data_IF_713974687223
#
_entry.id   IF_713974687223
#
_cell.length_a   1.000
_cell.length_b   1.000
_cell.length_c   1.000
_cell.angle_alpha   90.00
_cell.angle_beta   90.00
_cell.angle_gamma   90.00
#
_symmetry.space_group_name_H-M   'P 1'
#
loop_
_entity.id
_entity.type
_entity.pdbx_description
1 polymer ?
#
# COMPACT_ATOMS: atom_id res chain seq x y z
N UNK A 1 70.00 8.43 -9.35
CA UNK A 1 69.48 7.36 -8.76
C UNK A 1 68.70 7.64 -7.67
N UNK A 2 67.31 8.17 -8.16
CA UNK A 2 66.49 8.72 -7.05
C UNK A 2 65.24 8.05 -7.59
N UNK A 3 64.81 6.58 -7.70
CA UNK A 3 63.51 6.34 -7.71
C UNK A 3 62.66 6.76 -7.16
N UNK A 4 61.22 7.28 -7.53
CA UNK A 4 60.09 7.92 -6.89
C UNK A 4 59.97 6.52 -6.22
N UNK A 5 59.61 6.01 -4.92
CA UNK A 5 59.70 5.29 -3.91
C UNK A 5 57.99 4.98 -3.96
N UNK A 6 57.78 3.45 -4.60
CA UNK A 6 56.48 2.89 -4.96
C UNK A 6 55.22 3.53 -4.03
N UNK A 7 55.73 3.16 -2.92
CA UNK A 7 54.68 3.84 -1.39
C UNK A 7 53.63 4.94 -1.38
N UNK A 8 53.80 5.92 -2.69
CA UNK A 8 53.01 7.05 -2.58
C UNK A 8 52.07 7.03 -3.51
N UNK A 9 52.42 6.21 -4.47
CA UNK A 9 51.82 6.11 -6.12
C UNK A 9 50.46 5.13 -5.46
N UNK A 10 50.46 4.20 -4.31
CA UNK A 10 49.63 3.05 -3.36
C UNK A 10 48.55 4.11 -3.25
N UNK A 11 49.21 5.00 -2.03
CA UNK A 11 48.52 5.68 -0.86
C UNK A 11 47.18 6.45 -1.96
N UNK A 12 47.68 7.28 -2.87
CA UNK A 12 46.96 8.47 -3.68
C UNK A 12 45.77 7.41 -4.45
N UNK A 13 46.30 6.40 -4.86
CA UNK A 13 45.00 5.47 -6.07
C UNK A 13 44.07 4.97 -5.04
N UNK A 14 44.62 4.37 -3.60
CA UNK A 14 43.44 4.31 -2.35
C UNK A 14 42.27 5.22 -2.07
N UNK A 15 42.77 6.03 -2.24
CA UNK A 15 41.87 7.76 -2.06
C UNK A 15 41.08 7.70 -3.62
N UNK A 16 41.46 7.52 -4.85
CA UNK A 16 41.07 7.27 -5.55
C UNK A 16 40.08 6.52 -6.34
N UNK A 17 39.83 5.16 -5.23
CA UNK A 17 38.70 3.89 -5.57
C UNK A 17 37.67 4.27 -4.38
N UNK A 18 37.83 5.32 -3.82
CA UNK A 18 36.83 5.19 -2.51
C UNK A 18 35.74 6.19 -3.46
N UNK A 19 36.15 7.05 -4.25
CA UNK A 19 34.88 7.83 -4.63
C UNK A 19 34.17 7.10 -5.68
N UNK A 20 34.38 5.71 -6.55
CA UNK A 20 33.77 5.21 -6.93
C UNK A 20 32.36 4.01 -6.41
N UNK A 21 32.74 3.93 -5.32
CA UNK A 21 31.81 2.87 -4.55
C UNK A 21 30.93 3.60 -4.17
N UNK A 22 30.89 5.02 -4.42
CA UNK A 22 29.63 6.21 -3.67
C UNK A 22 28.83 6.70 -4.49
N UNK A 23 28.32 5.82 -5.94
CA UNK A 23 27.29 5.42 -6.55
C UNK A 23 26.59 4.19 -7.27
N UNK A 24 26.70 3.87 -6.06
CA UNK A 24 25.39 2.98 -5.97
C UNK A 24 24.41 3.72 -5.21
N UNK A 25 23.44 4.35 -5.55
CA UNK A 25 22.30 4.56 -4.85
C UNK A 25 21.98 3.31 -5.31
N UNK A 26 21.77 2.43 -4.19
CA UNK A 26 20.68 1.51 -4.02
C UNK A 26 18.94 2.67 -4.22
N UNK A 27 18.61 1.99 -5.83
CA UNK A 27 17.23 2.56 -5.92
C UNK A 27 16.32 2.38 -4.77
N UNK A 28 15.61 3.31 -3.36
CA UNK A 28 14.96 3.12 -2.50
C UNK A 28 13.97 2.84 -3.33
N UNK A 29 13.51 1.81 -3.34
CA UNK A 29 12.07 0.91 -3.33
C UNK A 29 11.41 1.18 -4.81
N UNK A 30 11.55 0.05 -5.54
CA UNK A 30 10.13 0.05 -6.09
C UNK A 30 9.25 -0.83 -5.76
N UNK A 31 8.51 0.09 -4.95
CA UNK A 31 7.32 0.09 -4.18
C UNK A 31 5.97 0.32 -4.07
N UNK A 32 5.03 -0.45 -4.64
CA UNK A 32 3.98 0.31 -4.92
C UNK A 32 3.18 1.47 -4.05
N UNK A 33 1.88 2.25 -4.52
CA UNK A 33 1.49 3.04 -3.91
C UNK A 33 1.38 3.25 -2.05
N UNK A 34 2.54 4.38 -1.27
CA UNK A 34 2.50 4.07 0.00
C UNK A 34 0.87 3.81 0.60
N UNK A 35 0.63 3.77 1.33
CA UNK A 35 -0.96 3.52 2.50
C UNK A 35 -1.15 4.57 2.48
N UNK A 36 -0.40 5.53 3.01
CA UNK A 36 -1.12 6.99 2.83
C UNK A 36 -1.39 7.91 1.44
N UNK A 37 -1.23 7.28 0.50
CA UNK A 37 -1.93 8.00 -0.77
C UNK A 37 -3.12 7.08 -0.84
N UNK A 38 -2.70 5.98 -1.21
CA UNK A 38 -4.39 5.19 -1.25
C UNK A 38 -5.56 5.80 -0.26
N UNK A 39 -5.00 6.22 0.95
CA UNK A 39 -5.92 6.69 1.69
C UNK A 39 -6.61 8.36 1.39
N UNK A 40 -5.74 8.84 0.47
CA UNK A 40 -6.69 10.38 -0.32
C UNK A 40 -7.26 9.86 -1.80
N UNK A 41 -7.33 8.24 -2.18
CA UNK A 41 -7.93 8.37 -3.05
C UNK A 41 -9.57 7.88 -2.56
N UNK A 42 -10.19 8.26 -3.87
CA UNK A 42 -11.65 7.97 -3.63
C UNK A 42 -11.87 6.13 -3.37
N UNK A 43 -12.37 5.96 -2.97
CA UNK A 43 -13.06 4.29 -2.54
C UNK A 43 -12.84 3.53 -4.24
N UNK A 44 -13.33 3.90 -4.76
CA UNK A 44 -13.64 3.26 -6.34
C UNK A 44 -12.07 3.16 -6.79
N UNK A 45 -11.44 3.69 -6.36
CA UNK A 45 -9.56 3.81 -6.88
C UNK A 45 -8.56 3.09 -6.01
N UNK A 46 -9.28 3.39 -4.80
CA UNK A 46 -8.64 2.65 -3.64
C UNK A 46 -8.57 1.20 -3.54
N UNK A 47 -9.84 1.18 -3.87
CA UNK A 47 -9.97 -0.77 -4.00
C UNK A 47 -10.48 -1.49 -4.81
N UNK A 48 -10.34 -0.76 -6.05
CA UNK A 48 -10.43 -1.03 -7.31
C UNK A 48 -11.65 -1.88 -7.49
N UNK A 49 -10.76 -3.24 -7.83
CA UNK A 49 -12.35 -4.35 -8.23
C UNK A 49 -12.77 -4.69 -6.80
N UNK A 50 -12.46 -4.99 -6.04
CA UNK A 50 -12.83 -5.32 -4.33
C UNK A 50 -14.27 -4.21 -4.39
N UNK A 51 -13.78 -3.07 -4.85
CA UNK A 51 -15.09 -2.03 -4.74
C UNK A 51 -16.05 -2.34 -5.77
N UNK A 52 -15.53 -2.57 -6.75
CA UNK A 52 -16.73 -3.14 -7.66
C UNK A 52 -17.46 -4.31 -7.68
N UNK A 53 -16.68 -5.40 -7.39
CA UNK A 53 -17.69 -6.40 -6.84
C UNK A 53 -18.51 -6.63 -5.85
N UNK A 54 -18.27 -5.59 -4.35
CA UNK A 54 -18.90 -5.40 -3.52
C UNK A 54 -20.04 -4.91 -3.79
N UNK A 55 -20.66 -4.24 -4.86
CA UNK A 55 -21.19 -2.97 -5.49
C UNK A 55 -22.33 -3.66 -6.26
N UNK A 56 -22.09 -4.85 -7.14
CA UNK A 56 -22.29 -5.77 -7.57
C UNK A 56 -22.91 -7.01 -7.26
N UNK A 57 -22.29 -7.46 -5.73
CA UNK A 57 -23.01 -8.46 -4.95
C UNK A 57 -23.75 -8.47 -4.09
N UNK A 58 -24.42 -6.95 -4.10
CA UNK A 58 -25.07 -6.13 -3.50
C UNK A 58 -24.53 -6.48 -1.24
N UNK A 59 -23.66 -6.61 -1.07
CA UNK A 59 -23.20 -6.76 0.12
C UNK A 59 -23.64 -5.76 0.80
N UNK A 60 -24.47 -4.72 0.51
CA UNK A 60 -24.60 -3.37 1.41
C UNK A 60 -26.17 -3.30 0.94
N UNK A 61 -27.39 -2.78 1.00
CA UNK A 61 -28.62 -2.74 0.73
C UNK A 61 -28.57 -1.14 -0.06
N UNK A 62 -27.45 -0.65 0.16
CA UNK A 62 -27.15 1.15 -0.42
C UNK A 62 -25.75 0.93 -1.05
N UNK A 63 -25.45 1.30 -1.72
CA UNK A 63 -24.19 1.89 -2.55
C UNK A 63 -23.43 2.83 -1.99
N UNK A 64 -23.03 3.22 -1.13
CA UNK A 64 -22.45 4.02 0.10
C UNK A 64 -21.82 3.78 1.50
N UNK A 65 -22.49 2.65 1.74
CA UNK A 65 -22.16 2.06 3.12
C UNK A 65 -20.52 1.69 2.93
N UNK A 66 -20.52 0.93 1.91
CA UNK A 66 -18.81 0.55 1.61
C UNK A 66 -18.00 1.47 1.51
N UNK A 67 -17.83 2.38 0.86
CA UNK A 67 -17.59 3.95 1.02
C UNK A 67 -16.96 4.20 2.14
N UNK A 68 -17.83 4.32 3.10
CA UNK A 68 -18.23 5.27 5.00
C UNK A 68 -17.32 3.89 5.59
N UNK A 69 -17.08 2.81 4.96
CA UNK A 69 -16.23 1.65 6.31
C UNK A 69 -15.16 1.75 5.95
N UNK A 70 -14.56 1.75 7.78
CA UNK A 70 -12.66 1.75 7.71
C UNK A 70 -12.05 0.33 7.77
N UNK A 71 -10.97 0.10 6.88
CA UNK A 71 -10.01 -0.99 6.84
C UNK A 71 -9.54 -0.98 8.46
N UNK A 72 -9.97 -2.25 8.62
CA UNK A 72 -8.96 -2.60 9.32
C UNK A 72 -7.67 -2.92 9.67
N UNK A 73 -6.90 -3.46 8.10
CA UNK A 73 -5.85 -3.59 7.67
C UNK A 73 -5.71 -2.30 7.02
N UNK A 74 -3.92 -2.56 6.90
CA UNK A 74 -3.36 -1.43 5.33
C UNK A 74 -4.81 -1.61 4.09
N UNK A 75 -4.49 -0.95 3.21
CA UNK A 75 -5.23 -1.36 2.41
C UNK A 75 -4.85 -2.33 1.07
N UNK A 76 -3.40 -2.17 1.08
CA UNK A 76 -2.67 -3.14 0.17
C UNK A 76 -2.63 -4.44 0.35
N UNK A 77 -2.77 -5.00 1.96
CA UNK A 77 -2.85 -6.50 2.20
C UNK A 77 -4.52 -6.35 2.11
N UNK A 78 -5.43 -5.91 2.39
CA UNK A 78 -7.17 -6.18 1.88
C UNK A 78 -6.60 -6.99 0.63
N UNK A 79 -6.29 -5.87 0.01
CA UNK A 79 -5.97 -6.17 -2.00
C UNK A 79 -5.48 -7.74 -2.04
N UNK A 80 -4.03 -7.73 -1.50
CA UNK A 80 -3.77 -8.98 -1.49
C UNK A 80 -4.56 -10.23 -1.20
N UNK A 81 -4.97 -10.26 -0.17
CA UNK A 81 -6.24 -10.97 0.32
C UNK A 81 -7.16 -11.73 -0.29
N UNK A 82 -7.90 -10.23 -1.03
CA UNK A 82 -8.80 -10.74 -1.81
C UNK A 82 -8.75 -11.40 -2.91
N UNK A 83 -7.36 -10.86 -3.86
CA UNK A 83 -6.93 -11.73 -4.71
C UNK A 83 -6.35 -13.03 -4.92
N UNK A 84 -5.99 -13.35 -3.66
CA UNK A 84 -5.47 -14.99 -3.41
C UNK A 84 -7.19 -15.24 -3.09
N UNK A 85 -8.15 -14.96 -2.25
CA UNK A 85 -8.92 -15.73 -2.06
C UNK A 85 -10.24 -15.80 -2.90
N UNK A 86 -10.50 -14.46 -3.62
CA UNK A 86 -11.39 -14.36 -4.79
C UNK A 86 -11.83 -15.38 -5.65
N UNK A 87 -10.66 -16.24 -5.80
CA UNK A 87 -10.94 -17.53 -6.95
C UNK A 87 -11.78 -18.98 -6.09
N UNK A 88 -11.31 -18.77 -4.89
CA UNK A 88 -11.58 -20.11 -4.04
C UNK A 88 -13.14 -20.32 -4.15
N UNK A 89 -13.21 -21.68 -4.53
CA UNK A 89 -14.77 -22.08 -4.24
C UNK A 89 -15.78 -21.74 -3.06
N UNK A 90 -15.22 -21.58 -1.99
CA UNK A 90 -15.89 -21.17 -0.64
C UNK A 90 -15.63 -20.32 -0.22
N UNK A 91 -15.50 -19.16 -1.20
CA UNK A 91 -14.82 -17.50 -0.82
C UNK A 91 -16.45 -16.80 -0.63
N UNK A 92 -16.40 -16.06 -0.04
CA UNK A 92 -17.76 -15.67 0.88
C UNK A 92 -17.10 -14.09 0.69
N UNK A 93 -17.94 -12.75 -0.32
CA UNK A 93 -17.21 -11.68 -0.58
C UNK A 93 -17.79 -10.93 0.88
N UNK A 94 -18.90 -11.43 1.18
CA UNK A 94 -19.71 -10.66 2.07
C UNK A 94 -19.23 -10.68 3.67
N UNK A 95 -18.39 -12.29 3.68
CA UNK A 95 -17.51 -12.78 5.07
C UNK A 95 -16.58 -12.14 4.92
N UNK A 96 -15.55 -12.16 3.97
CA UNK A 96 -14.43 -11.08 3.35
C UNK A 96 -14.34 -9.65 4.06
N UNK A 97 -15.73 -9.09 3.37
CA UNK A 97 -15.56 -7.82 3.97
C UNK A 97 -15.67 -6.78 5.62
N UNK A 98 -16.84 -8.20 6.09
CA UNK A 98 -17.14 -7.98 7.62
C UNK A 98 -15.43 -8.33 8.33
N UNK A 99 -14.94 -9.40 7.98
CA UNK A 99 -13.56 -9.56 8.64
C UNK A 99 -12.43 -8.31 8.28
N UNK A 100 -12.33 -7.93 6.88
CA UNK A 100 -12.05 -6.87 6.73
C UNK A 100 -12.01 -5.55 7.22
N UNK A 101 -13.51 -4.88 7.33
CA UNK A 101 -13.59 -3.74 7.28
C UNK A 101 -14.49 -3.46 8.66
N UNK A 102 -14.49 -2.20 9.43
CA UNK A 102 -15.24 -2.04 10.35
C UNK A 102 -16.46 -0.63 9.81
N UNK A 103 -17.75 -1.07 9.84
CA UNK A 103 -18.44 -0.97 9.50
C UNK A 103 -19.50 0.10 10.44
N UNK A 104 -19.71 1.37 9.60
CA UNK A 104 -20.29 2.79 10.31
C UNK A 104 -21.24 2.48 11.34
N UNK A 105 -21.35 2.37 12.84
CA UNK A 105 -22.28 2.52 13.38
C UNK A 105 -23.18 3.45 13.03
N UNK A 106 -24.44 3.02 12.61
CA UNK A 106 -25.15 4.19 12.36
C UNK A 106 -25.51 5.05 13.65
N UNK A 107 -25.26 6.40 13.71
CA UNK A 107 -25.40 7.33 14.58
C UNK A 107 -26.40 7.88 14.25
N UNK A 108 -27.70 7.47 14.76
CA UNK A 108 -28.97 8.34 14.62
C UNK A 108 -28.41 10.09 15.24
N UNK A 109 -28.74 10.78 13.73
CA UNK A 109 -28.64 12.14 14.30
C UNK A 109 -29.60 12.82 14.86
N UNK A 110 -28.85 13.42 16.11
CA UNK A 110 -29.72 13.95 16.80
C UNK A 110 -30.21 15.35 15.88
N UNK A 111 -30.61 15.43 15.13
CA UNK A 111 -30.83 17.03 14.32
C UNK A 111 -32.00 17.18 14.67
N UNK A 112 -32.42 18.42 15.82
CA UNK A 112 -33.31 19.20 15.99
C UNK A 112 -32.89 20.56 15.03
N UNK A 113 -34.05 20.83 14.26
CA UNK A 113 -33.72 21.58 13.58
C UNK A 113 -35.07 22.56 14.25
N UNK A 114 -33.91 23.80 15.17
CA UNK A 114 -34.80 25.17 15.43
C UNK A 114 -35.62 25.90 14.46
#
# INVERSE_FOLDING_TARGET
>A
MHRPTLSTLTSMALFLTLALVSCRQDTPVESGPTESELRMLPPEQRYGELFRDVQMAKVFPDGKTFADCVPKYPTHEILEHYEEQKGQPDFNLAQFVAANFAFPTAYSSGFRAD
#
